data_IF_271337302258
#
_entry.id   IF_271337302258
#
_cell.length_a   1.000
_cell.length_b   1.000
_cell.length_c   1.000
_cell.angle_alpha   90.00
_cell.angle_beta   90.00
_cell.angle_gamma   90.00
#
_symmetry.space_group_name_H-M   'P 1'
#
loop_
_entity.id
_entity.type
_entity.pdbx_description
1 polymer ?
#
# COMPACT_ATOMS: atom_id res chain seq x y z
N UNK A 1 26.56 -13.80 -8.09
CA UNK A 1 25.43 -12.45 -8.41
C UNK A 1 24.13 -12.54 -9.16
N UNK A 2 24.56 -12.91 -10.04
CA UNK A 2 23.37 -13.03 -11.53
C UNK A 2 22.20 -13.81 -11.03
N UNK A 3 22.34 -15.12 -10.52
CA UNK A 3 21.32 -16.06 -9.96
C UNK A 3 20.37 -15.52 -9.15
N UNK A 4 20.61 -15.43 -8.11
CA UNK A 4 20.74 -14.47 -6.58
C UNK A 4 19.57 -13.39 -7.12
N UNK A 5 19.91 -12.49 -8.11
CA UNK A 5 18.74 -11.44 -8.71
C UNK A 5 17.67 -12.33 -9.23
N UNK A 6 18.24 -13.20 -10.58
CA UNK A 6 17.00 -14.05 -11.29
C UNK A 6 16.02 -15.01 -10.56
N UNK A 7 16.48 -15.40 -9.36
CA UNK A 7 15.63 -16.35 -8.63
C UNK A 7 14.33 -14.92 -7.70
N UNK A 8 15.30 -13.88 -7.01
CA UNK A 8 14.73 -12.94 -6.33
C UNK A 8 13.06 -12.52 -7.14
N UNK A 9 13.69 -12.17 -8.61
CA UNK A 9 12.85 -11.97 -9.54
C UNK A 9 11.81 -12.68 -10.19
N UNK A 10 12.15 -13.82 -9.73
CA UNK A 10 10.67 -15.06 -10.00
C UNK A 10 10.22 -15.09 -9.00
N UNK A 11 10.60 -14.71 -8.08
CA UNK A 11 9.70 -14.99 -6.61
C UNK A 11 9.01 -13.58 -6.49
N UNK A 12 9.64 -12.50 -6.93
CA UNK A 12 8.16 -11.66 -6.93
C UNK A 12 7.62 -11.44 -8.19
N UNK A 13 7.57 -12.16 -9.25
CA UNK A 13 6.59 -12.56 -10.51
C UNK A 13 5.69 -13.68 -10.15
N UNK A 14 6.03 -14.52 -9.49
CA UNK A 14 5.03 -15.69 -8.74
C UNK A 14 3.98 -14.86 -7.63
N UNK A 15 4.84 -14.01 -6.83
CA UNK A 15 3.53 -13.37 -5.84
C UNK A 15 2.95 -12.56 -6.53
N UNK A 16 3.23 -11.79 -7.52
CA UNK A 16 2.38 -10.88 -8.77
C UNK A 16 1.12 -12.05 -9.50
N UNK A 17 1.74 -13.27 -10.01
CA UNK A 17 0.99 -13.96 -11.04
C UNK A 17 -0.36 -15.01 -9.66
N UNK A 18 0.19 -15.04 -8.73
CA UNK A 18 -0.19 -15.78 -7.72
C UNK A 18 -1.65 -15.62 -7.84
N UNK A 19 -2.31 -14.08 -7.43
CA UNK A 19 -3.95 -14.09 -7.25
C UNK A 19 -4.37 -13.97 -8.64
N UNK A 20 -3.96 -14.04 -9.30
CA UNK A 20 -4.55 -13.66 -11.06
C UNK A 20 -4.70 -15.67 -11.55
N UNK A 21 -3.87 -16.56 -11.11
CA UNK A 21 -4.19 -18.05 -11.07
C UNK A 21 -4.96 -18.05 -10.11
N UNK A 22 -5.26 -17.98 -9.03
CA UNK A 22 -6.27 -17.93 -8.14
C UNK A 22 -7.73 -18.03 -8.86
N UNK A 23 -7.89 -16.67 -8.76
CA UNK A 23 -8.75 -16.49 -9.39
C UNK A 23 -9.48 -16.70 -10.51
N UNK A 24 -8.60 -17.58 -11.59
CA UNK A 24 -8.77 -18.06 -12.98
C UNK A 24 -8.98 -19.88 -12.47
N UNK A 25 -8.46 -19.80 -11.26
CA UNK A 25 -8.88 -21.52 -10.97
C UNK A 25 -10.23 -21.24 -10.30
N UNK A 26 -10.24 -20.24 -9.91
CA UNK A 26 -12.21 -20.52 -9.31
C UNK A 26 -13.09 -20.03 -10.13
N UNK A 27 -12.51 -19.49 -11.56
CA UNK A 27 -13.47 -19.64 -12.84
C UNK A 27 -13.27 -21.19 -13.58
N UNK A 28 -12.65 -21.33 -13.08
CA UNK A 28 -12.62 -22.36 -13.61
C UNK A 28 -13.17 -24.28 -13.27
N UNK A 29 -13.48 -23.71 -12.25
CA UNK A 29 -14.28 -24.76 -11.10
C UNK A 29 -15.64 -24.29 -11.35
N UNK A 30 -16.18 -24.09 -12.16
CA UNK A 30 -17.70 -23.66 -12.65
C UNK A 30 -18.64 -22.38 -11.64
N UNK A 31 -17.20 -21.87 -10.82
CA UNK A 31 -17.61 -20.73 -10.06
C UNK A 31 -18.99 -21.07 -8.81
N UNK A 32 -18.75 -22.16 -8.12
CA UNK A 32 -18.98 -22.66 -6.80
C UNK A 32 -18.11 -22.00 -6.09
N UNK A 33 -17.62 -20.54 -5.65
CA UNK A 33 -18.00 -20.09 -4.61
C UNK A 33 -18.66 -20.30 -3.25
N UNK A 34 -18.13 -21.53 -2.67
CA UNK A 34 -18.80 -21.61 -0.96
C UNK A 34 -18.24 -20.61 -0.60
N UNK A 35 -18.84 -19.57 -0.61
CA UNK A 35 -18.62 -18.41 0.56
C UNK A 35 -19.70 -18.51 1.61
N UNK A 36 -19.76 -17.33 3.06
CA UNK A 36 -20.47 -17.64 3.95
C UNK A 36 -21.94 -17.94 3.96
N UNK A 37 -22.13 -17.12 2.45
CA UNK A 37 -23.49 -17.33 2.26
C UNK A 37 -23.68 -18.32 0.94
N UNK A 38 -25.14 -19.35 0.88
CA UNK A 38 -25.63 -19.81 0.15
C UNK A 38 -25.83 -19.08 -1.57
N UNK A 39 -26.12 -17.74 -1.42
CA UNK A 39 -26.21 -16.75 -2.54
C UNK A 39 -24.32 -16.25 -2.92
N UNK A 40 -24.65 -16.82 -4.40
CA UNK A 40 -23.18 -15.68 -5.04
C UNK A 40 -23.09 -14.35 -5.13
N UNK A 41 -24.31 -13.82 -5.52
CA UNK A 41 -24.47 -11.84 -5.02
C UNK A 41 -24.30 -11.40 -3.54
N UNK A 42 -24.69 -12.30 -2.76
CA UNK A 42 -24.19 -11.83 -1.47
C UNK A 42 -22.92 -12.24 -0.75
N UNK A 43 -22.50 -13.04 -1.40
CA UNK A 43 -20.96 -13.07 -1.47
C UNK A 43 -20.17 -12.04 -2.24
N UNK A 44 -20.26 -11.75 -2.82
CA UNK A 44 -20.14 -10.85 -3.71
C UNK A 44 -19.78 -9.22 -2.82
N UNK A 45 -20.66 -9.30 -2.66
CA UNK A 45 -20.92 -8.12 -1.30
C UNK A 45 -20.15 -8.16 -0.48
N UNK A 46 -19.97 -9.33 0.56
CA UNK A 46 -19.25 -9.68 1.13
C UNK A 46 -18.03 -9.59 1.11
N UNK A 47 -17.57 -10.28 -0.31
CA UNK A 47 -16.15 -10.10 -0.23
C UNK A 47 -15.45 -8.37 -0.31
N UNK A 48 -16.33 -8.00 -1.42
CA UNK A 48 -15.64 -5.75 -1.45
C UNK A 48 -15.99 -5.47 0.07
N UNK A 49 -17.36 -5.72 0.88
CA UNK A 49 -16.88 -4.96 2.35
C UNK A 49 -15.78 -5.34 2.95
N UNK A 50 -15.32 -7.17 3.16
CA UNK A 50 -14.30 -7.55 4.09
C UNK A 50 -12.97 -6.59 3.16
N UNK A 51 -13.07 -6.48 1.95
CA UNK A 51 -11.69 -5.84 0.86
C UNK A 51 -11.21 -4.44 1.68
N UNK A 52 -12.36 -4.07 1.35
CA UNK A 52 -12.37 -2.23 1.83
C UNK A 52 -11.99 -2.53 3.32
N UNK A 53 -12.67 -3.19 3.89
CA UNK A 53 -12.67 -2.92 5.97
C UNK A 53 -11.54 -3.50 5.90
N UNK A 54 -11.07 -4.70 5.06
CA UNK A 54 -9.15 -5.06 5.53
C UNK A 54 -8.07 -4.14 5.32
N UNK A 55 -8.46 -3.21 4.09
CA UNK A 55 -7.51 -2.47 3.41
C UNK A 55 -7.52 -1.18 4.33
N UNK A 56 -8.48 -0.75 4.72
CA UNK A 56 -8.57 0.19 5.51
C UNK A 56 -7.89 0.23 7.26
N UNK A 57 -8.54 -0.99 7.54
CA UNK A 57 -7.60 -1.37 8.96
C UNK A 57 -5.95 -1.69 8.45
N UNK A 58 -5.70 -2.04 7.70
CA UNK A 58 -4.43 -2.37 7.49
C UNK A 58 -3.57 -1.16 6.90
N UNK A 59 -4.19 0.03 6.35
CA UNK A 59 -3.46 1.42 6.29
C UNK A 59 -3.35 1.82 7.52
N UNK A 60 -4.21 1.98 8.39
CA UNK A 60 -4.55 2.61 9.68
C UNK A 60 -3.44 2.13 10.80
N UNK A 61 -3.42 0.97 10.53
CA UNK A 61 -2.25 -0.17 11.32
C UNK A 61 -0.68 0.26 10.87
N UNK A 62 -0.45 0.22 9.43
CA UNK A 62 0.93 0.57 8.67
C UNK A 62 0.95 1.99 9.35
N UNK A 63 0.28 3.04 9.22
CA UNK A 63 0.26 4.53 9.41
C UNK A 63 0.83 4.68 10.80
N UNK A 64 0.06 4.01 11.70
CA UNK A 64 0.21 4.05 13.29
C UNK A 64 1.62 3.45 13.55
N UNK A 65 1.86 2.22 13.39
CA UNK A 65 3.41 1.66 13.46
C UNK A 65 4.39 2.10 12.55
N UNK A 66 4.53 2.73 11.40
CA UNK A 66 5.34 3.15 11.38
C UNK A 66 6.06 4.70 11.52
N UNK A 67 4.64 5.63 11.98
CA UNK A 67 5.22 6.77 13.23
C UNK A 67 5.21 6.62 14.56
N UNK A 68 4.29 5.39 15.25
CA UNK A 68 4.38 5.20 16.68
C UNK A 68 6.04 4.63 17.22
N UNK A 69 7.08 4.48 15.69
CA UNK A 69 8.18 3.60 16.40
C UNK A 69 8.91 4.51 16.94
N UNK A 70 8.78 5.66 15.79
CA UNK A 70 9.55 6.75 15.72
C UNK A 70 9.36 8.60 16.46
N UNK A 71 8.19 8.39 16.77
CA UNK A 71 7.16 9.95 17.06
C UNK A 71 6.41 9.70 18.57
N UNK A 72 6.24 10.55 19.61
CA UNK A 72 5.09 10.73 20.39
C UNK A 72 3.74 10.33 19.91
N UNK A 73 3.44 9.46 20.68
CA UNK A 73 1.50 9.42 20.22
C UNK A 73 1.12 10.51 19.47
N UNK A 74 1.16 11.95 20.47
CA UNK A 74 0.32 13.57 20.01
C UNK A 74 1.04 14.26 18.72
N UNK A 75 2.57 13.74 18.31
CA UNK A 75 3.07 14.07 17.31
C UNK A 75 2.69 13.01 15.74
N UNK A 76 2.81 11.69 16.50
CA UNK A 76 1.88 10.49 15.30
C UNK A 76 0.59 10.89 14.73
N UNK A 77 -0.37 11.81 16.01
CA UNK A 77 -1.76 12.02 15.32
C UNK A 77 -1.66 13.26 14.71
N UNK A 78 -0.93 14.03 15.02
CA UNK A 78 -0.93 15.15 14.51
C UNK A 78 -0.36 15.57 13.14
N UNK A 79 0.20 14.27 12.69
CA UNK A 79 1.18 14.29 11.65
C UNK A 79 0.02 13.66 10.37
N UNK A 80 -0.57 12.21 11.09
CA UNK A 80 -1.60 12.24 10.27
C UNK A 80 -3.05 13.03 10.05
N UNK A 81 -3.19 13.85 10.92
CA UNK A 81 -3.83 14.72 10.80
C UNK A 81 -3.60 16.34 9.44
N UNK A 82 -2.74 16.65 9.70
CA UNK A 82 -2.29 17.58 8.78
C UNK A 82 -1.83 16.76 7.17
N UNK A 83 -2.00 15.68 6.92
CA UNK A 83 -2.01 15.16 5.33
C UNK A 83 -3.29 16.02 4.33
N UNK A 84 -2.55 16.30 3.72
CA UNK A 84 -3.52 17.34 2.53
C UNK A 84 -4.47 16.21 2.15
N UNK A 85 -5.93 16.47 1.78
CA UNK A 85 -6.53 15.93 0.91
C UNK A 85 -6.78 15.82 -0.30
N UNK A 86 -5.51 16.54 -0.92
CA UNK A 86 -5.37 16.29 -2.49
C UNK A 86 -4.26 15.06 -2.45
N UNK A 87 -3.32 15.44 -1.73
CA UNK A 87 -2.17 14.31 -1.38
C UNK A 87 -2.68 12.57 -1.22
N UNK A 88 -3.28 12.68 -0.18
CA UNK A 88 -4.80 11.41 -0.04
C UNK A 88 -4.99 10.64 -1.23
N UNK A 89 -5.31 11.85 -2.08
CA UNK A 89 -6.24 11.26 -3.69
C UNK A 89 -5.29 11.34 -4.46
N UNK A 90 -4.55 11.91 -4.77
CA UNK A 90 -3.38 11.66 -5.34
C UNK A 90 -2.58 10.32 -5.17
N UNK A 91 -2.34 9.47 -4.16
CA UNK A 91 -1.61 8.75 -3.58
C UNK A 91 -2.75 7.26 -3.87
N UNK A 92 -4.01 7.74 -3.68
CA UNK A 92 -4.96 7.02 -4.27
C UNK A 92 -4.94 6.50 -5.72
N UNK A 93 -4.94 7.38 -6.17
CA UNK A 93 -5.42 7.27 -7.63
C UNK A 93 -3.51 6.46 -8.44
N UNK A 94 -2.72 6.80 -8.24
CA UNK A 94 -1.35 6.14 -8.40
C UNK A 94 -1.56 4.61 -7.68
N UNK A 95 -2.08 4.26 -6.58
CA UNK A 95 -2.30 3.27 -6.35
C UNK A 95 -3.50 2.43 -6.92
N UNK A 96 -4.64 2.74 -7.38
CA UNK A 96 -5.04 2.55 -8.80
C UNK A 96 -4.52 2.36 -9.76
N UNK A 97 -3.59 2.89 -10.75
CA UNK A 97 -2.76 2.84 -11.78
C UNK A 97 -1.74 1.47 -11.66
N UNK A 98 -1.37 1.12 -10.40
CA UNK A 98 -0.40 0.01 -10.07
C UNK A 98 -1.25 -0.82 -10.36
N UNK A 99 -2.73 -1.22 -9.47
CA UNK A 99 -3.50 -2.10 -9.03
C UNK A 99 -3.94 -2.42 -10.65
N UNK A 100 -4.30 -1.67 -11.71
CA UNK A 100 -5.36 -2.21 -12.19
C UNK A 100 -4.48 -2.86 -13.45
N UNK A 101 -3.03 -2.38 -13.70
CA UNK A 101 -2.29 -3.05 -14.88
C UNK A 101 -1.16 -3.94 -14.49
N UNK A 102 -0.20 -4.97 -14.64
CA UNK A 102 1.03 -5.25 -14.66
C UNK A 102 1.84 -4.54 -14.94
N UNK A 103 2.00 -3.58 -16.49
CA UNK A 103 2.82 -3.10 -16.80
C UNK A 103 2.83 -1.51 -15.80
N UNK A 104 1.77 -0.93 -15.08
CA UNK A 104 1.65 -0.25 -14.25
C UNK A 104 1.88 -0.63 -13.14
N UNK A 105 1.99 -1.50 -12.27
CA UNK A 105 2.79 -2.26 -11.28
C UNK A 105 4.24 -2.26 -11.25
N UNK A 106 5.00 -2.83 -12.27
CA UNK A 106 6.33 -2.67 -12.64
C UNK A 106 6.74 -1.07 -12.44
N UNK A 107 6.09 -0.16 -13.29
CA UNK A 107 6.99 0.93 -13.69
C UNK A 107 6.69 1.89 -12.34
N UNK A 108 5.67 1.57 -11.20
CA UNK A 108 5.11 2.42 -9.78
C UNK A 108 6.07 1.87 -8.82
N UNK A 109 5.99 0.21 -8.98
CA UNK A 109 7.10 -0.34 -8.01
C UNK A 109 8.38 -0.20 -8.71
N UNK A 110 8.49 -0.31 -9.56
CA UNK A 110 10.43 -0.14 -10.00
C UNK A 110 10.86 0.97 -9.61
N UNK A 111 9.89 2.70 -10.01
CA UNK A 111 10.16 3.60 -9.16
C UNK A 111 10.65 3.80 -7.84
N UNK A 112 9.44 3.09 -7.05
CA UNK A 112 9.73 3.34 -5.87
C UNK A 112 10.79 2.55 -5.28
N UNK A 113 10.87 1.21 -5.96
CA UNK A 113 12.49 0.28 -5.18
C UNK A 113 13.42 1.25 -5.51
N UNK A 114 13.70 1.94 -7.18
CA UNK A 114 14.64 2.99 -7.07
C UNK A 114 14.73 4.27 -6.41
N UNK A 115 13.66 5.16 -6.36
CA UNK A 115 13.29 5.88 -5.29
C UNK A 115 14.06 5.37 -3.35
N UNK A 116 13.92 4.39 -3.30
CA UNK A 116 14.62 3.81 -1.60
C UNK A 116 15.88 3.62 -1.99
N UNK A 117 16.48 3.23 -3.06
CA UNK A 117 18.13 3.16 -3.33
C UNK A 117 18.95 4.42 -3.70
N UNK A 118 17.93 5.63 -3.91
CA UNK A 118 18.51 7.20 -4.21
C UNK A 118 18.54 7.23 -3.04
N UNK A 119 17.30 7.30 -2.07
CA UNK A 119 17.54 7.70 -0.41
C UNK A 119 18.35 7.15 0.25
N UNK A 120 18.74 5.99 0.44
CA UNK A 120 19.63 5.30 1.08
C UNK A 120 21.23 5.50 0.62
N UNK A 121 21.38 6.11 -0.36
CA UNK A 121 22.46 6.54 -1.19
C UNK A 121 22.39 8.21 -0.29
N UNK A 122 21.67 9.05 0.13
CA UNK A 122 21.43 10.17 0.04
C UNK A 122 21.15 10.24 1.89
N UNK A 123 21.24 9.16 2.63
CA UNK A 123 20.51 8.93 3.60
C UNK A 123 20.33 9.93 4.68
N UNK A 124 21.48 10.87 5.20
CA UNK A 124 21.63 11.88 5.98
C UNK A 124 20.65 13.26 5.38
N UNK A 125 20.94 13.16 4.05
CA UNK A 125 19.70 14.39 3.47
C UNK A 125 18.08 14.04 3.13
N UNK A 126 18.04 13.25 2.82
CA UNK A 126 16.46 12.20 3.09
C UNK A 126 16.09 12.18 4.21
N UNK A 127 16.90 12.18 5.43
CA UNK A 127 15.96 11.74 6.80
C UNK A 127 15.87 13.46 7.37
N UNK A 128 16.98 14.53 6.51
CA UNK A 128 16.31 15.97 7.19
C UNK A 128 15.12 16.05 6.18
N UNK A 129 15.44 16.58 4.85
CA UNK A 129 13.95 16.25 4.25
C UNK A 129 13.13 15.79 4.70
N UNK A 130 12.99 14.70 5.05
CA UNK A 130 11.25 13.83 5.45
C UNK A 130 11.27 14.26 6.83
N UNK A 131 11.83 14.55 7.86
CA UNK A 131 11.59 15.15 8.86
C UNK A 131 11.08 16.40 9.02
N UNK A 132 11.67 17.24 8.23
CA UNK A 132 11.07 18.49 7.89
C UNK A 132 9.56 18.57 7.71
N UNK A 133 9.22 17.45 6.26
CA UNK A 133 8.19 17.86 6.05
C UNK A 133 7.42 16.87 6.96
N UNK A 134 7.51 16.33 7.69
CA UNK A 134 6.92 15.59 8.78
C UNK A 134 6.37 16.48 9.93
N UNK A 135 7.31 17.35 10.35
CA UNK A 135 7.08 18.51 11.15
C UNK A 135 5.96 19.53 10.75
N UNK A 136 6.07 20.11 9.74
CA UNK A 136 5.20 20.78 8.35
C UNK A 136 3.84 19.78 8.86
N UNK A 137 3.45 18.72 8.69
CA UNK A 137 2.41 17.70 8.87
C UNK A 137 1.69 17.94 9.76
N UNK A 138 2.77 17.95 11.26
CA UNK A 138 2.64 17.85 12.43
C UNK A 138 2.23 19.28 12.95
N UNK A 139 2.70 20.68 12.45
CA UNK A 139 1.85 21.74 12.61
C UNK A 139 0.42 21.50 12.61
N UNK A 140 0.53 21.66 10.47
CA UNK A 140 -0.54 21.72 10.30
C UNK A 140 -2.01 21.03 10.78
N UNK A 141 -1.74 19.87 10.88
CA UNK A 141 -2.47 19.04 11.71
C UNK A 141 -2.74 19.15 13.05
N UNK A 142 -2.27 19.96 14.01
CA UNK A 142 -2.29 20.46 15.24
C UNK A 142 -2.83 21.84 15.20
N UNK A 143 -3.02 22.63 14.44
CA UNK A 143 -3.92 23.76 13.94
C UNK A 143 -5.57 23.34 13.89
N UNK A 144 -5.53 22.66 12.83
CA UNK A 144 -7.01 21.95 12.65
C UNK A 144 -7.30 21.11 13.94
N UNK A 145 -6.72 20.90 14.97
CA UNK A 145 -7.44 20.55 16.26
C UNK A 145 -8.17 20.45 17.54
#
# INVERSE_FOLDING_TARGET
>A
MATVLKDSARKAASVVAAPAKGLKTLADNGGELHGPSPNPATNLIIADIALRTATTIMRRSMERGVLGASYSPKKAKSILKGRTVAETLLHGALARVALSSVPGAVVIGGALVAKTLYDRSRARQARAEGAAHLQDMAEDGAEEA
#
